data_IF_373797699128
#
_entry.id   IF_373797699128
#
_cell.length_a   1.000
_cell.length_b   1.000
_cell.length_c   1.000
_cell.angle_alpha   90.00
_cell.angle_beta   90.00
_cell.angle_gamma   90.00
#
_symmetry.space_group_name_H-M   'P 1'
#
loop_
_entity.id
_entity.type
_entity.pdbx_description
1 polymer ?
#
# COMPACT_ATOMS: atom_id res chain seq x y z
N UNK A 1 2.34 -18.03 -16.34
CA UNK A 1 1.64 -17.80 -17.37
C UNK A 1 1.51 -17.23 -18.52
N UNK A 2 1.37 -17.16 -20.35
CA UNK A 2 1.83 -16.64 -21.32
C UNK A 2 1.20 -15.88 -21.74
N UNK A 3 0.68 -14.47 -21.71
CA UNK A 3 0.15 -13.53 -22.03
C UNK A 3 0.52 -13.20 -23.82
N UNK A 4 -0.66 -13.65 -24.75
CA UNK A 4 -0.66 -13.50 -26.66
C UNK A 4 -0.92 -12.27 -26.44
N UNK A 5 -0.11 -12.13 -27.62
CA UNK A 5 -0.13 -10.68 -28.30
C UNK A 5 -1.37 -10.66 -28.68
N UNK A 6 -2.04 -8.89 -28.72
CA UNK A 6 -3.31 -9.13 -29.12
C UNK A 6 -4.99 -9.29 -27.96
N UNK A 7 -4.26 -10.42 -26.80
CA UNK A 7 -5.02 -10.63 -26.15
C UNK A 7 -5.72 -9.46 -25.36
N UNK A 8 -7.44 -9.39 -25.54
CA UNK A 8 -8.38 -8.18 -25.48
C UNK A 8 -8.41 -8.55 -23.21
N UNK A 9 -8.48 -7.30 -22.96
CA UNK A 9 -8.42 -7.71 -21.41
C UNK A 9 -9.96 -6.29 -21.38
N UNK A 10 -10.87 -6.19 -19.82
CA UNK A 10 -11.97 -5.52 -20.11
C UNK A 10 -10.87 -4.51 -19.01
N UNK A 11 -10.32 -4.71 -18.20
CA UNK A 11 -9.17 -3.92 -17.22
C UNK A 11 -7.82 -3.88 -16.92
N UNK A 12 -7.07 -3.54 -17.65
CA UNK A 12 -5.30 -3.78 -17.47
C UNK A 12 -5.32 -2.60 -16.42
N UNK A 13 -4.70 -2.91 -14.94
CA UNK A 13 -3.91 -2.33 -14.10
C UNK A 13 -2.17 -2.31 -13.88
N UNK A 14 -1.70 -1.35 -13.82
CA UNK A 14 -0.28 -1.15 -13.92
C UNK A 14 -0.10 -1.11 -12.21
N UNK A 15 0.48 -2.04 -12.02
CA UNK A 15 1.34 -2.11 -10.84
C UNK A 15 0.35 -2.82 -9.49
N UNK A 16 1.45 -3.76 -8.99
CA UNK A 16 0.34 -4.72 -8.33
C UNK A 16 -0.27 -5.03 -6.75
N UNK A 17 0.42 -3.31 -6.00
CA UNK A 17 0.56 -3.50 -4.89
C UNK A 17 -0.92 -3.09 -4.13
N UNK A 18 -1.27 -2.90 -3.00
CA UNK A 18 -2.79 -2.51 -2.34
C UNK A 18 -3.55 -1.98 -3.50
N UNK A 19 -2.99 -0.80 -3.85
CA UNK A 19 -3.88 -0.05 -4.86
C UNK A 19 -4.50 -0.92 -6.29
N UNK A 20 -3.60 -1.71 -6.71
CA UNK A 20 -3.88 -2.29 -7.87
C UNK A 20 -4.74 -3.60 -7.71
N UNK A 21 -4.23 -4.30 -6.44
CA UNK A 21 -4.82 -5.87 -5.95
C UNK A 21 -6.12 -5.60 -5.33
N UNK A 22 -6.30 -4.49 -4.52
CA UNK A 22 -7.28 -3.94 -4.24
C UNK A 22 -8.37 -3.64 -5.20
N UNK A 23 -8.47 -2.95 -6.93
CA UNK A 23 -8.87 -2.73 -7.49
C UNK A 23 -9.52 -3.65 -8.01
N UNK A 24 -8.45 -4.52 -8.51
CA UNK A 24 -8.85 -5.83 -9.17
C UNK A 24 -9.71 -6.72 -8.46
N UNK A 25 -9.69 -7.08 -7.19
CA UNK A 25 -10.28 -7.84 -6.24
C UNK A 25 -11.81 -7.33 -6.26
N UNK A 26 -12.17 -5.99 -6.30
CA UNK A 26 -13.04 -4.95 -5.94
C UNK A 26 -14.11 -5.21 -7.36
N UNK A 27 -13.21 -5.31 -8.53
CA UNK A 27 -14.38 -5.42 -9.80
C UNK A 27 -14.69 -6.48 -9.75
N UNK A 28 -13.74 -7.50 -9.97
CA UNK A 28 -14.06 -8.69 -9.90
C UNK A 28 -15.05 -9.39 -9.00
N UNK A 29 -15.19 -9.05 -7.67
CA UNK A 29 -16.47 -8.85 -6.37
C UNK A 29 -18.10 -8.77 -7.73
N UNK A 30 -17.64 -7.50 -7.72
CA UNK A 30 -18.91 -6.69 -8.47
C UNK A 30 -19.37 -7.31 -9.43
N UNK A 31 -18.32 -8.05 -10.75
CA UNK A 31 -18.46 -8.32 -12.13
C UNK A 31 -18.06 -9.35 -12.48
N UNK A 32 -18.83 -10.81 -12.07
CA UNK A 32 -18.13 -11.79 -12.16
C UNK A 32 -17.94 -12.32 -13.96
N UNK A 33 -16.84 -12.77 -13.90
CA UNK A 33 -16.58 -13.37 -15.38
C UNK A 33 -15.47 -11.84 -16.66
N UNK A 34 -15.46 -10.60 -16.11
CA UNK A 34 -14.47 -9.91 -16.67
C UNK A 34 -13.71 -10.50 -16.12
N UNK A 35 -12.01 -10.23 -17.34
CA UNK A 35 -10.83 -10.14 -18.08
C UNK A 35 -10.12 -8.54 -17.31
N UNK A 36 -9.34 -8.93 -16.27
CA UNK A 36 -8.02 -8.21 -15.92
C UNK A 36 -6.67 -8.56 -15.34
N UNK A 37 -5.44 -7.73 -16.06
CA UNK A 37 -4.17 -8.13 -15.86
C UNK A 37 -4.03 -6.79 -15.18
N UNK A 38 -3.15 -7.33 -13.81
CA UNK A 38 -2.66 -6.78 -13.13
C UNK A 38 -0.65 -7.05 -13.94
N UNK A 39 -0.18 -6.02 -14.12
CA UNK A 39 1.22 -5.94 -14.54
C UNK A 39 1.73 -5.46 -13.77
N UNK A 40 2.58 -6.05 -12.53
CA UNK A 40 3.87 -5.65 -11.79
C UNK A 40 5.02 -5.96 -11.95
N UNK A 41 5.61 -4.84 -11.85
CA UNK A 41 7.51 -4.90 -12.50
C UNK A 41 8.37 -5.24 -11.46
N UNK A 42 8.20 -5.60 -10.37
CA UNK A 42 8.91 -6.63 -9.23
C UNK A 42 8.34 -8.13 -9.18
N UNK A 43 9.52 -8.92 -9.41
CA UNK A 43 8.90 -10.25 -9.17
C UNK A 43 8.71 -10.88 -8.07
N UNK A 44 8.76 -10.22 -6.80
CA UNK A 44 8.45 -10.25 -5.54
C UNK A 44 7.69 -8.66 -4.99
N UNK A 45 6.82 -8.38 -4.23
CA UNK A 45 6.62 -6.96 -3.75
C UNK A 45 7.96 -7.11 -2.22
N UNK A 46 8.36 -5.99 -2.58
CA UNK A 46 9.60 -5.79 -1.22
C UNK A 46 8.81 -4.33 -0.07
N UNK A 47 9.83 -4.39 0.17
CA UNK A 47 9.76 -3.09 1.24
C UNK A 47 9.21 -1.97 0.89
N UNK A 48 7.97 -1.01 1.63
CA UNK A 48 7.49 0.66 1.04
C UNK A 48 7.34 1.18 2.34
N UNK A 49 7.45 2.43 2.29
CA UNK A 49 7.16 3.32 2.55
C UNK A 49 5.43 3.34 3.24
N UNK A 50 4.87 3.73 4.41
CA UNK A 50 3.15 3.61 4.47
C UNK A 50 3.14 2.70 5.45
N UNK A 51 3.67 2.30 6.68
CA UNK A 51 2.88 1.18 7.06
C UNK A 51 1.73 1.64 8.25
N UNK A 52 1.79 2.67 8.64
CA UNK A 52 0.91 3.07 9.65
C UNK A 52 -0.75 3.47 8.99
N UNK A 53 -1.55 2.54 9.13
CA UNK A 53 -3.03 2.97 9.25
C UNK A 53 -3.28 4.11 9.96
N UNK A 54 -4.42 4.15 9.47
CA UNK A 54 -5.65 5.36 10.73
C UNK A 54 -7.12 4.24 10.26
N UNK A 55 -7.62 4.49 10.81
CA UNK A 55 -9.50 4.18 11.53
C UNK A 55 -9.93 3.88 10.39
N UNK A 56 -9.89 4.63 9.26
CA UNK A 56 -10.68 4.33 7.99
C UNK A 56 -10.22 3.68 6.93
N UNK A 57 -8.77 3.30 7.11
CA UNK A 57 -7.93 2.63 6.34
C UNK A 57 -8.29 1.02 6.72
N UNK A 58 -8.30 0.93 7.96
CA UNK A 58 -8.18 -0.12 8.77
C UNK A 58 -9.94 -0.83 8.70
N UNK A 59 -10.78 0.07 8.46
CA UNK A 59 -11.97 -0.47 7.65
C UNK A 59 -12.59 -0.83 6.35
N UNK A 60 -11.54 -0.36 5.60
CA UNK A 60 -11.28 -0.31 4.44
C UNK A 60 -10.68 -2.06 4.24
N UNK A 61 -9.47 -1.80 4.59
CA UNK A 61 -8.34 -2.93 4.34
C UNK A 61 -9.63 -3.98 5.21
N UNK A 62 -9.90 -4.28 6.68
CA UNK A 62 -10.52 -5.25 7.08
C UNK A 62 -12.23 -5.81 6.26
N UNK A 63 -13.34 -4.72 6.41
CA UNK A 63 -14.16 -4.80 6.22
C UNK A 63 -14.62 -5.22 4.52
N UNK A 64 -13.94 -3.92 3.84
CA UNK A 64 -14.34 -3.72 2.43
C UNK A 64 -13.38 -4.81 1.80
N UNK A 65 -11.94 -5.45 2.10
CA UNK A 65 -11.31 -6.02 0.97
C UNK A 65 -11.42 -7.59 2.24
N UNK A 66 -11.69 -7.67 3.16
CA UNK A 66 -11.93 -9.05 3.94
C UNK A 66 -10.97 -9.39 4.57
N UNK A 67 -9.81 -8.20 5.22
CA UNK A 67 -8.53 -8.90 5.57
C UNK A 67 -8.64 -8.87 7.22
N UNK A 68 -9.38 -9.11 7.55
CA UNK A 68 -9.56 -9.04 9.08
C UNK A 68 -8.68 -9.94 9.72
N UNK A 69 -8.72 -10.85 9.37
CA UNK A 69 -8.43 -12.28 9.89
C UNK A 69 -6.53 -11.52 10.08
N UNK A 70 -6.12 -12.03 8.84
CA UNK A 70 -5.32 -11.40 8.27
C UNK A 70 -4.21 -10.32 9.04
N UNK A 71 -4.96 -9.57 9.17
CA UNK A 71 -4.52 -8.39 9.32
C UNK A 71 -4.25 -8.38 11.32
N UNK A 72 -4.79 -9.13 11.44
CA UNK A 72 -4.92 -9.26 13.10
C UNK A 72 -3.90 -10.70 13.29
N UNK A 73 -3.66 -11.36 12.47
CA UNK A 73 -2.61 -12.42 13.20
C UNK A 73 -1.36 -12.45 12.22
N UNK A 74 -1.41 -11.31 11.38
CA UNK A 74 -0.08 -11.06 10.42
C UNK A 74 0.87 -9.74 10.87
N UNK A 75 -0.28 -8.38 11.34
CA UNK A 75 0.07 -7.28 11.94
C UNK A 75 0.24 -6.41 13.03
N UNK A 76 0.97 -5.98 13.24
CA UNK A 76 0.81 -5.27 14.92
C UNK A 76 -0.77 -4.34 15.07
N UNK A 77 -1.69 -4.74 15.92
CA UNK A 77 -2.66 -3.98 16.02
C UNK A 77 -2.04 -2.33 16.70
N UNK A 78 -2.49 -1.42 15.90
CA UNK A 78 -2.46 0.27 16.48
C UNK A 78 -3.34 0.66 17.24
N UNK A 79 -3.29 1.28 18.57
CA UNK A 79 -4.89 1.45 19.06
C UNK A 79 -3.84 3.15 19.16
N UNK A 80 -4.33 3.98 18.08
CA UNK A 80 -3.91 5.18 18.07
C UNK A 80 -3.10 6.27 17.71
N UNK A 81 -2.86 7.31 17.79
CA UNK A 81 -1.80 8.18 18.17
C UNK A 81 -1.17 8.73 19.17
N UNK A 82 0.03 8.96 19.72
CA UNK A 82 0.40 9.71 20.33
C UNK A 82 1.51 10.63 19.99
N UNK A 83 1.54 11.76 20.57
CA UNK A 83 2.36 12.32 19.87
C UNK A 83 3.56 13.18 21.33
N UNK A 84 4.16 13.49 20.81
CA UNK A 84 5.15 14.03 21.92
C UNK A 84 5.57 15.46 21.28
N UNK A 85 5.24 16.76 21.94
CA UNK A 85 5.41 17.99 21.39
C UNK A 85 6.64 18.43 22.50
N UNK A 86 7.94 18.96 21.70
CA UNK A 86 9.44 19.95 22.19
C UNK A 86 9.57 21.04 22.20
N UNK A 87 9.99 21.97 22.60
CA UNK A 87 10.31 23.27 21.75
C UNK A 87 11.98 23.54 23.30
N UNK A 88 12.18 24.53 23.11
CA UNK A 88 13.79 24.67 23.55
C UNK A 88 13.62 24.63 25.35
N UNK A 89 12.74 24.06 26.18
CA UNK A 89 12.49 24.36 27.40
C UNK A 89 12.67 22.65 27.61
N UNK A 90 12.45 21.76 27.23
CA UNK A 90 12.17 20.39 27.00
C UNK A 90 13.72 19.69 26.95
N UNK A 91 14.07 19.17 27.82
CA UNK A 91 15.18 18.49 27.99
C UNK A 91 15.06 17.43 27.94
N UNK A 92 14.04 16.73 28.46
CA UNK A 92 13.67 15.05 27.77
C UNK A 92 12.40 15.20 28.11
N UNK A 93 12.35 13.96 27.52
CA UNK A 93 10.49 13.79 26.90
C UNK A 93 9.24 13.47 28.28
N UNK A 94 9.81 13.36 29.59
CA UNK A 94 8.89 13.79 30.51
C UNK A 94 8.25 15.46 30.38
N UNK A 95 9.35 16.52 29.88
CA UNK A 95 9.18 17.86 29.82
C UNK A 95 8.19 18.13 28.53
N UNK A 96 8.11 17.13 27.71
CA UNK A 96 7.43 17.21 26.78
C UNK A 96 5.74 17.56 27.10
N UNK A 97 4.96 18.29 26.35
CA UNK A 97 3.64 18.14 25.93
C UNK A 97 3.13 16.87 25.52
N UNK A 98 1.93 16.04 25.86
CA UNK A 98 2.19 15.01 25.03
C UNK A 98 0.59 14.84 24.88
N UNK A 99 -0.01 14.65 23.58
CA UNK A 99 -1.32 14.12 22.86
C UNK A 99 -1.57 12.95 22.81
N UNK A 100 -2.80 12.12 23.15
CA UNK A 100 -2.80 10.92 22.74
C UNK A 100 -3.76 10.19 23.59
N UNK A 101 -4.11 8.64 23.18
CA UNK A 101 -5.32 8.01 23.52
C UNK A 101 -4.65 7.41 25.07
N UNK A 102 -5.50 7.63 26.30
CA UNK A 102 -5.47 7.23 27.34
C UNK A 102 -6.01 5.75 27.62
N UNK A 103 -6.62 5.01 26.46
CA UNK A 103 -7.29 4.04 26.40
C UNK A 103 -7.48 3.33 25.27
N UNK A 104 -7.63 2.08 25.28
CA UNK A 104 -7.13 1.56 23.89
C UNK A 104 -8.83 1.79 22.78
N UNK A 105 -8.26 2.03 21.28
CA UNK A 105 -9.42 2.28 20.17
C UNK A 105 -10.26 1.66 20.71
N UNK A 106 -11.79 2.06 20.19
CA UNK A 106 -12.57 0.88 19.96
C UNK A 106 -12.68 0.47 18.95
N UNK A 107 -11.86 1.35 18.05
CA UNK A 107 -11.66 0.46 16.31
C UNK A 107 -10.41 0.88 16.18
N UNK A 108 -9.42 -0.35 16.40
CA UNK A 108 -7.90 -0.43 16.16
C UNK A 108 -7.79 -0.18 14.66
N UNK A 109 -6.81 0.06 14.49
CA UNK A 109 -6.09 0.33 13.40
C UNK A 109 -4.63 -0.58 13.33
N UNK A 110 -3.76 -0.64 11.90
CA UNK A 110 -2.70 -1.68 12.36
C UNK A 110 -1.45 -0.79 11.57
N UNK A 111 -0.05 -1.64 12.01
CA UNK A 111 0.90 -1.00 11.50
C UNK A 111 1.16 -2.61 10.87
N UNK A 112 1.54 -1.95 9.36
CA UNK A 112 1.70 -2.89 8.43
C UNK A 112 2.87 -3.41 7.91
N UNK A 113 3.18 -4.50 7.63
CA UNK A 113 4.42 -4.85 7.10
C UNK A 113 4.41 -4.66 5.47
N UNK A 114 4.43 -3.67 5.08
CA UNK A 114 4.01 -3.66 3.56
C UNK A 114 4.93 -4.70 2.45
N UNK A 115 5.68 -5.37 2.77
CA UNK A 115 5.61 -6.54 1.89
C UNK A 115 5.08 -7.49 1.73
N UNK A 116 4.83 -8.38 2.63
CA UNK A 116 4.02 -9.21 3.71
C UNK A 116 2.17 -9.16 3.00
N UNK A 117 1.81 -7.80 3.36
CA UNK A 117 0.83 -7.22 4.03
C UNK A 117 0.04 -7.16 1.51
N UNK A 118 1.59 -6.45 1.25
CA UNK A 118 0.94 -5.78 -0.21
C UNK A 118 0.70 -7.16 -1.29
N UNK A 119 1.89 -8.28 -0.91
CA UNK A 119 1.48 -9.35 -1.65
C UNK A 119 0.27 -10.35 -1.22
N UNK A 120 -0.42 -10.76 -0.25
CA UNK A 120 -1.44 -11.19 0.13
C UNK A 120 -3.04 -10.45 -0.77
N UNK A 121 -2.79 -8.68 -0.74
CA UNK A 121 -3.49 -8.72 -1.55
C UNK A 121 -3.81 -8.52 -3.41
N UNK A 122 -2.44 -9.01 -3.36
CA UNK A 122 -2.13 -9.47 -5.27
C UNK A 122 -2.76 -10.69 -5.06
N UNK A 123 -2.09 -11.59 -4.29
CA UNK A 123 -2.47 -12.90 -4.10
C UNK A 123 -4.00 -13.29 -4.09
N UNK A 124 -4.53 -12.44 -3.56
CA UNK A 124 -6.62 -12.78 -3.24
C UNK A 124 -7.19 -12.34 -4.60
N UNK A 125 -6.35 -10.86 -5.19
CA UNK A 125 -6.84 -10.21 -6.10
C UNK A 125 -6.40 -12.34 -7.36
N UNK A 126 -5.73 -12.34 -7.48
CA UNK A 126 -5.43 -13.97 -8.47
C UNK A 126 -6.44 -14.88 -8.14
N UNK A 127 -6.33 -14.95 -7.06
CA UNK A 127 -7.69 -15.79 -6.45
C UNK A 127 -8.70 -15.52 -6.59
N UNK A 128 -9.13 -14.88 -6.63
CA UNK A 128 -10.37 -13.93 -7.48
C UNK A 128 -10.84 -14.32 -8.86
N UNK A 129 -9.43 -14.45 -9.68
CA UNK A 129 -9.43 -14.60 -11.28
C UNK A 129 -8.91 -13.43 -11.87
N UNK A 130 -8.02 -12.37 -11.13
CA UNK A 130 -6.75 -11.43 -12.21
C UNK A 130 -5.89 -12.48 -12.76
N UNK A 131 -5.61 -12.05 -14.13
CA UNK A 131 -4.26 -12.47 -14.51
C UNK A 131 -3.38 -11.47 -14.01
N UNK A 132 -1.95 -12.44 -13.59
CA UNK A 132 -1.07 -11.48 -13.10
C UNK A 132 0.20 -11.74 -14.26
N UNK A 133 0.78 -10.79 -14.48
CA UNK A 133 2.08 -10.52 -15.33
C UNK A 133 3.40 -9.75 -14.65
N UNK A 134 4.17 -10.64 -13.69
CA UNK A 134 5.21 -10.53 -13.06
C UNK A 134 6.64 -11.33 -13.34
N UNK A 135 7.57 -10.99 -13.19
CA UNK A 135 8.05 -9.39 -13.51
C UNK A 135 7.79 -8.68 -14.78
N UNK A 136 7.54 -8.03 -15.01
CA UNK A 136 7.01 -6.86 -16.46
C UNK A 136 6.68 -5.52 -15.92
N UNK A 137 6.95 -4.50 -16.77
CA UNK A 137 7.06 -3.27 -17.07
C UNK A 137 5.73 -2.94 -18.38
N UNK A 138 4.78 -1.82 -18.10
CA UNK A 138 4.36 -1.12 -18.78
C UNK A 138 5.12 0.15 -19.11
N UNK A 139 5.79 -0.04 -20.55
CA UNK A 139 6.31 0.97 -21.72
C UNK A 139 5.54 2.17 -22.67
N UNK A 140 4.61 1.40 -22.86
CA UNK A 140 3.93 2.75 -22.77
C UNK A 140 2.34 2.50 -23.11
N UNK A 141 1.32 3.54 -23.32
CA UNK A 141 0.00 3.22 -23.03
C UNK A 141 -0.57 4.27 -23.89
N UNK A 142 -1.56 3.72 -24.90
CA UNK A 142 -2.11 4.89 -25.92
C UNK A 142 -3.43 4.61 -25.36
N UNK A 143 -4.17 5.95 -24.87
CA UNK A 143 -5.43 6.62 -24.67
C UNK A 143 -6.30 6.67 -26.01
N UNK A 144 -7.15 6.45 -26.55
CA UNK A 144 -7.63 6.32 -27.54
C UNK A 144 -9.36 6.36 -27.05
N UNK A 145 -9.98 7.48 -27.48
CA UNK A 145 -11.33 7.86 -27.10
C UNK A 145 -12.31 7.37 -27.84
N UNK A 146 -13.25 6.65 -27.24
CA UNK A 146 -14.12 5.84 -27.87
C UNK A 146 -13.80 4.45 -28.37
N UNK A 147 -12.56 4.07 -28.20
CA UNK A 147 -11.71 2.29 -28.57
C UNK A 147 -11.45 1.66 -27.62
N UNK A 148 -10.52 0.71 -27.70
CA UNK A 148 -9.93 0.02 -26.51
C UNK A 148 -8.41 0.59 -26.37
N UNK A 149 -8.15 0.78 -25.22
CA UNK A 149 -6.98 1.14 -25.14
C UNK A 149 -5.67 0.06 -25.51
N UNK A 150 -4.30 0.81 -26.04
CA UNK A 150 -3.26 -0.20 -26.15
C UNK A 150 -2.02 0.01 -25.24
N UNK A 151 -1.68 -0.97 -24.28
CA UNK A 151 -0.66 -1.10 -23.52
C UNK A 151 0.18 -2.17 -23.49
N UNK A 152 1.42 -0.97 -24.08
CA UNK A 152 2.74 -1.97 -24.61
C UNK A 152 3.62 -2.41 -23.01
N UNK A 153 3.84 -3.82 -22.99
CA UNK A 153 4.25 -4.26 -22.12
C UNK A 153 5.75 -4.98 -22.20
N UNK A 154 6.64 -5.11 -20.98
CA UNK A 154 8.14 -5.46 -21.53
C UNK A 154 8.47 -6.68 -20.31
N UNK A 155 8.83 -7.77 -20.86
CA UNK A 155 8.97 -8.54 -19.76
C UNK A 155 10.39 -9.33 -20.27
N UNK A 156 10.95 -10.76 -19.39
CA UNK A 156 12.08 -10.96 -19.64
C UNK A 156 11.95 -12.10 -21.52
N UNK A 157 11.02 -11.90 -21.95
CA UNK A 157 10.69 -12.73 -23.09
C UNK A 157 10.63 -11.58 -24.67
N UNK A 158 10.34 -10.30 -23.83
CA UNK A 158 10.53 -8.59 -24.89
C UNK A 158 9.18 -8.23 -25.10
N UNK A 159 9.44 -7.42 -25.87
CA UNK A 159 8.03 -6.21 -25.81
C UNK A 159 6.70 -7.33 -26.24
N UNK A 160 5.21 -7.10 -25.45
CA UNK A 160 4.03 -7.59 -26.10
C UNK A 160 2.99 -6.37 -26.19
N UNK A 161 2.21 -5.84 -27.12
CA UNK A 161 0.87 -5.51 -27.21
C UNK A 161 -0.51 -6.22 -26.66
N UNK A 162 -0.88 -5.42 -25.95
CA UNK A 162 -2.17 -5.81 -25.31
C UNK A 162 -3.17 -4.70 -25.01
N UNK A 163 -4.52 -5.11 -25.61
CA UNK A 163 -6.11 -4.31 -25.38
C UNK A 163 -6.62 -4.18 -24.46
N UNK A 164 -6.95 -3.21 -24.08
CA UNK A 164 -7.89 -3.52 -22.72
C UNK A 164 -9.32 -2.25 -23.07
N UNK A 165 -10.38 -2.05 -22.26
CA UNK A 165 -10.95 -1.09 -22.17
C UNK A 165 -10.99 -0.30 -21.60
N UNK A 166 -10.67 -0.22 -20.27
CA UNK A 166 -10.07 0.64 -19.41
C UNK A 166 -8.67 0.24 -18.27
N UNK A 167 -8.05 1.09 -19.18
CA UNK A 167 -6.62 1.48 -17.91
C UNK A 167 -6.66 1.96 -16.48
N UNK A 168 -6.60 1.26 -15.36
CA UNK A 168 -6.09 1.88 -14.16
C UNK A 168 -4.67 2.26 -14.04
N UNK A 169 -4.33 3.41 -13.73
CA UNK A 169 -2.90 3.31 -12.84
C UNK A 169 -2.80 3.41 -11.35
N UNK A 170 -2.21 2.35 -11.28
CA UNK A 170 -1.87 2.12 -9.81
C UNK A 170 -0.34 2.31 -9.54
N UNK A 171 0.25 2.47 -10.19
CA UNK A 171 1.93 2.45 -10.14
C UNK A 171 2.26 3.53 -9.37
N UNK A 172 1.40 3.74 -8.31
CA UNK A 172 1.97 5.14 -7.38
C UNK A 172 2.60 6.00 -7.10
N UNK A 173 3.96 5.98 -7.23
CA UNK A 173 4.88 7.36 -7.13
C UNK A 173 5.66 7.28 -8.54
N UNK A 174 5.37 6.26 -9.01
CA UNK A 174 5.27 6.15 -10.70
C UNK A 174 4.56 6.48 -11.68
N UNK A 175 3.25 7.51 -11.15
CA UNK A 175 2.34 8.06 -12.05
C UNK A 175 2.47 7.71 -13.38
N UNK A 176 2.80 6.82 -14.05
CA UNK A 176 2.79 6.34 -14.94
C UNK A 176 1.59 7.58 -16.42
N UNK A 177 0.53 7.13 -15.65
CA UNK A 177 0.13 7.76 -17.46
C UNK A 177 -0.31 9.26 -17.14
N UNK A 178 -0.07 9.71 -15.96
CA UNK A 178 -0.36 11.18 -14.86
C UNK A 178 0.78 11.43 -15.99
N UNK A 179 1.98 11.20 -15.39
CA UNK A 179 3.34 11.48 -16.43
C UNK A 179 3.62 11.52 -17.95
N UNK A 180 2.84 10.84 -18.36
CA UNK A 180 3.04 10.52 -19.82
C UNK A 180 1.91 11.23 -20.31
N UNK A 181 0.96 11.50 -20.13
CA UNK A 181 -0.08 12.77 -20.61
C UNK A 181 0.36 14.00 -20.24
N UNK A 182 1.15 14.26 -19.20
CA UNK A 182 1.55 15.54 -19.28
C UNK A 182 0.31 16.38 -17.68
N UNK A 183 -0.33 15.35 -16.99
CA UNK A 183 -1.24 15.50 -16.18
C UNK A 183 -0.52 15.69 -14.84
N UNK A 184 0.52 15.23 -14.73
CA UNK A 184 1.42 15.25 -13.44
C UNK A 184 1.61 16.47 -12.84
N UNK A 185 1.28 16.96 -11.85
CA UNK A 185 1.76 18.49 -11.35
C UNK A 185 2.45 18.34 -9.77
N UNK A 186 3.60 18.54 -9.55
CA UNK A 186 4.32 18.90 -8.59
C UNK A 186 3.66 20.00 -7.43
N UNK A 187 3.44 19.33 -6.12
CA UNK A 187 2.63 20.47 -5.05
C UNK A 187 4.20 20.98 -4.62
N UNK A 188 4.46 22.24 -5.29
CA UNK A 188 5.50 23.14 -4.46
C UNK A 188 5.25 24.09 -3.30
N UNK A 189 3.34 24.14 -3.47
CA UNK A 189 3.76 24.69 -1.16
C UNK A 189 3.98 24.05 -0.29
N UNK A 190 4.19 22.49 -0.33
CA UNK A 190 4.36 21.65 0.50
C UNK A 190 6.13 21.31 0.48
N UNK A 191 7.17 21.67 0.31
CA UNK A 191 8.52 21.10 0.05
C UNK A 191 8.96 20.20 1.35
N UNK A 192 8.64 18.79 1.64
CA UNK A 192 9.04 18.40 2.34
C UNK A 192 9.55 16.86 1.95
N UNK A 193 10.62 16.68 2.71
CA UNK A 193 12.04 15.64 2.80
C UNK A 193 11.62 14.70 3.51
N UNK A 194 11.80 13.25 3.34
CA UNK A 194 12.18 12.14 4.17
C UNK A 194 12.61 11.06 4.24
N UNK A 195 13.02 10.95 5.61
CA UNK A 195 14.77 9.78 6.09
C UNK A 195 14.60 9.33 6.50
N UNK A 196 14.69 7.85 6.78
CA UNK A 196 13.73 6.67 7.35
C UNK A 196 15.06 5.69 7.34
N UNK A 197 15.03 4.65 8.60
CA UNK A 197 15.79 3.47 8.47
C UNK A 197 14.87 2.51 9.51
N UNK A 198 15.30 1.51 9.47
CA UNK A 198 14.56 0.39 10.09
C UNK A 198 15.89 -0.12 11.63
N UNK A 199 15.08 -0.35 12.85
CA UNK A 199 16.34 -0.67 13.94
C UNK A 199 15.67 -2.16 14.18
N UNK A 200 16.41 -3.00 15.13
CA UNK A 200 16.12 -3.82 15.46
C UNK A 200 16.75 -4.29 16.82
N UNK A 201 16.57 -4.84 18.05
CA UNK A 201 16.51 -4.56 19.46
C UNK A 201 16.35 -3.61 20.09
N UNK A 202 15.22 -2.77 19.93
CA UNK A 202 14.58 -1.60 20.27
C UNK A 202 14.24 -2.43 21.73
N UNK A 203 14.01 -1.84 22.29
CA UNK A 203 13.94 -2.15 23.91
C UNK A 203 11.91 -1.70 23.89
N UNK A 204 11.12 -3.10 24.70
CA UNK A 204 10.04 -2.53 25.23
C UNK A 204 9.95 -1.47 25.74
N UNK A 205 8.68 -0.65 25.71
CA UNK A 205 8.17 0.12 26.36
C UNK A 205 7.82 -0.10 28.29
N UNK A 206 7.14 -1.49 27.74
CA UNK A 206 7.11 -1.73 28.54
C UNK A 206 7.80 -3.05 29.35
N UNK A 207 9.20 -2.87 29.05
CA UNK A 207 9.95 -3.70 30.00
C UNK A 207 10.39 -3.69 31.40
N UNK A 208 10.56 -4.20 31.77
CA UNK A 208 11.06 -4.57 33.40
C UNK A 208 12.06 -3.43 33.62
N UNK A 209 12.85 -3.61 32.65
CA UNK A 209 14.06 -3.16 32.70
C UNK A 209 14.11 -1.19 32.81
N UNK A 210 12.67 -0.99 31.49
CA UNK A 210 12.50 0.33 30.81
C UNK A 210 12.11 0.90 32.53
N UNK A 211 10.95 0.45 32.98
CA UNK A 211 10.14 0.48 34.21
C UNK A 211 10.80 0.84 35.33
N UNK A 212 12.15 0.10 35.93
CA UNK A 212 12.93 0.18 36.82
C UNK A 212 13.82 1.40 36.73
N UNK A 213 14.50 1.72 35.61
CA UNK A 213 14.90 3.34 35.21
C UNK A 213 14.24 4.25 34.91
N UNK A 214 12.92 4.06 34.77
CA UNK A 214 12.23 5.19 34.94
C UNK A 214 10.30 5.22 35.18
N UNK A 215 11.02 5.07 36.65
CA UNK A 215 9.10 4.24 37.23
C UNK A 215 7.87 5.46 36.70
N UNK A 216 8.34 6.68 37.14
CA UNK A 216 7.37 7.38 36.67
C UNK A 216 6.23 6.90 35.24
N UNK A 217 7.17 6.62 34.09
CA UNK A 217 6.95 6.59 32.95
C UNK A 217 5.92 4.96 33.07
N UNK A 218 6.31 4.07 33.52
CA UNK A 218 5.60 2.81 33.74
C UNK A 218 4.27 2.95 34.79
N UNK A 219 3.92 4.03 35.96
CA UNK A 219 2.97 4.06 36.53
C UNK A 219 1.94 4.88 35.50
N UNK A 220 2.13 5.46 34.51
CA UNK A 220 1.13 6.08 33.61
C UNK A 220 0.15 5.51 32.60
N UNK A 221 0.01 4.41 32.95
CA UNK A 221 -0.88 3.58 32.06
C UNK A 221 -2.17 3.00 32.73
#
# INVERSE_FOLDING_TARGET
MTIDADQTYDVVIIGGALSGGATAALLLRQNPGIRILIVEKSAQLTRRVGEATVEVSAYFLGRVLGLTQYLNEHHLIKQGLRFYFANGDVKNLEDASELGGRYQARLPSYQLDRATFDEEVLRRACVAGADLLRPASVIDVQLLSGQDQTVVLKNGEGTKTVRARWVVDASGVGAVLARKEGWWKSNTAHPTAAAWSRWKGVKDWDSLELAQKFPKWASSV
#
